data_IF_101882567767
#
_entry.id   IF_101882567767
#
_cell.length_a   1.000
_cell.length_b   1.000
_cell.length_c   1.000
_cell.angle_alpha   90.00
_cell.angle_beta   90.00
_cell.angle_gamma   90.00
#
_symmetry.space_group_name_H-M   'P 1'
#
loop_
_entity.id
_entity.type
_entity.pdbx_description
1 polymer ?
#
# COMPACT_ATOMS: atom_id res chain seq x y z
N UNK A 1 65.24 -61.04 -65.73
CA UNK A 1 63.49 -61.47 -65.51
C UNK A 1 62.80 -60.10 -65.04
N UNK A 2 61.57 -59.76 -65.20
CA UNK A 2 61.04 -58.55 -65.37
C UNK A 2 60.08 -58.46 -63.75
N UNK A 3 60.10 -56.92 -63.51
CA UNK A 3 58.69 -56.92 -62.44
C UNK A 3 59.35 -55.86 -61.41
N UNK A 4 58.68 -54.69 -60.77
CA UNK A 4 57.24 -53.80 -61.15
C UNK A 4 57.37 -52.35 -60.82
N UNK A 5 56.85 -51.40 -61.36
CA UNK A 5 56.48 -50.52 -60.71
C UNK A 5 55.75 -50.46 -60.14
N UNK A 6 55.87 -49.17 -59.09
CA UNK A 6 54.76 -48.74 -57.89
C UNK A 6 55.68 -47.15 -57.38
N UNK A 7 54.28 -46.89 -57.08
CA UNK A 7 53.84 -45.29 -56.65
C UNK A 7 54.35 -44.57 -55.73
N UNK A 8 54.52 -43.33 -55.46
CA UNK A 8 54.80 -42.33 -54.52
C UNK A 8 53.29 -42.37 -53.86
N UNK A 9 53.68 -42.24 -52.54
CA UNK A 9 52.49 -41.23 -51.87
C UNK A 9 52.72 -40.26 -51.29
N UNK A 10 51.95 -39.10 -52.01
CA UNK A 10 51.91 -37.99 -51.56
C UNK A 10 51.02 -37.50 -50.22
N UNK A 11 51.75 -36.80 -48.90
CA UNK A 11 51.14 -36.80 -47.95
C UNK A 11 50.89 -35.65 -47.82
N UNK A 12 49.44 -35.78 -47.95
CA UNK A 12 48.37 -34.29 -47.82
C UNK A 12 48.20 -34.52 -46.27
N UNK A 13 48.55 -33.01 -45.61
CA UNK A 13 48.14 -33.04 -44.25
C UNK A 13 46.74 -32.62 -44.50
N UNK A 14 45.77 -33.41 -43.93
CA UNK A 14 44.57 -32.80 -43.68
C UNK A 14 43.96 -33.49 -42.34
N UNK A 15 43.76 -32.97 -41.35
CA UNK A 15 43.58 -32.92 -39.82
C UNK A 15 42.37 -31.91 -39.98
N UNK A 16 41.15 -32.54 -39.35
CA UNK A 16 39.77 -31.02 -39.62
C UNK A 16 39.48 -30.18 -38.38
N UNK A 17 39.61 -29.08 -38.63
CA UNK A 17 39.01 -27.96 -37.51
C UNK A 17 38.18 -27.33 -37.48
N UNK A 18 37.35 -28.27 -38.06
CA UNK A 18 36.00 -27.65 -38.27
C UNK A 18 34.79 -28.29 -37.41
N UNK A 19 35.01 -29.56 -36.26
CA UNK A 19 34.21 -30.76 -35.90
C UNK A 19 34.11 -29.83 -34.16
N UNK A 20 35.21 -29.59 -33.69
CA UNK A 20 35.66 -29.14 -32.40
C UNK A 20 34.80 -27.63 -32.37
N UNK A 21 34.69 -26.95 -33.69
CA UNK A 21 33.92 -24.96 -32.99
C UNK A 21 32.40 -25.31 -33.07
N UNK A 22 32.34 -26.76 -33.90
CA UNK A 22 30.52 -26.69 -33.95
C UNK A 22 30.33 -27.10 -32.64
N UNK A 23 30.62 -28.65 -31.90
CA UNK A 23 30.65 -28.59 -30.58
C UNK A 23 30.61 -27.38 -29.79
N UNK A 24 31.34 -26.49 -29.71
CA UNK A 24 31.94 -25.55 -28.65
C UNK A 24 30.79 -24.28 -29.04
N UNK A 25 30.03 -24.59 -30.24
CA UNK A 25 29.04 -23.62 -31.07
C UNK A 25 27.27 -24.38 -30.29
N UNK A 26 27.61 -25.48 -30.07
CA UNK A 26 26.32 -25.92 -29.79
C UNK A 26 26.56 -26.52 -28.51
N UNK A 27 27.32 -25.72 -27.41
CA UNK A 27 27.13 -26.09 -25.89
C UNK A 27 27.29 -24.82 -25.58
N UNK A 28 27.56 -24.03 -26.18
CA UNK A 28 27.22 -22.33 -26.07
C UNK A 28 25.26 -22.33 -26.15
N UNK A 29 24.94 -22.94 -26.98
CA UNK A 29 23.28 -22.75 -27.52
C UNK A 29 22.53 -23.50 -26.52
N UNK A 30 22.85 -24.69 -25.73
CA UNK A 30 22.33 -25.08 -24.68
C UNK A 30 22.52 -24.11 -23.78
N UNK A 31 22.93 -23.24 -23.15
CA UNK A 31 23.51 -22.33 -21.91
C UNK A 31 22.09 -21.21 -22.17
N UNK A 32 21.99 -20.99 -23.20
CA UNK A 32 21.51 -19.68 -23.73
C UNK A 32 19.72 -20.32 -23.74
N UNK A 33 19.14 -20.06 -22.51
CA UNK A 33 17.71 -19.63 -22.18
C UNK A 33 16.91 -20.67 -20.60
N UNK A 34 18.00 -20.39 -20.02
CA UNK A 34 17.11 -20.31 -17.99
C UNK A 34 16.65 -18.86 -18.14
N UNK A 35 15.26 -18.64 -18.92
CA UNK A 35 14.50 -17.73 -18.35
C UNK A 35 14.04 -18.16 -17.43
N UNK A 36 14.23 -17.24 -16.33
CA UNK A 36 13.93 -16.80 -14.88
C UNK A 36 12.20 -17.17 -15.10
N UNK A 37 11.52 -17.70 -14.43
CA UNK A 37 9.72 -17.92 -14.65
C UNK A 37 9.90 -16.49 -13.29
N UNK A 38 9.26 -15.60 -14.29
CA UNK A 38 8.93 -14.39 -13.66
C UNK A 38 7.18 -14.72 -12.49
N UNK A 39 7.45 -14.70 -11.37
CA UNK A 39 6.35 -14.70 -10.31
C UNK A 39 5.96 -13.60 -9.92
N UNK A 40 4.62 -13.41 -10.32
CA UNK A 40 3.83 -12.46 -9.90
C UNK A 40 3.10 -12.87 -8.75
N UNK A 41 3.50 -11.74 -7.87
CA UNK A 41 2.77 -11.37 -6.02
C UNK A 41 1.95 -10.50 -6.18
N UNK A 42 0.21 -11.20 -5.98
CA UNK A 42 -0.87 -10.26 -6.26
C UNK A 42 -0.56 -9.74 -4.30
N UNK A 43 -0.62 -8.24 -4.33
CA UNK A 43 -1.22 -7.89 -3.32
C UNK A 43 -2.58 -6.83 -3.36
N UNK A 44 -3.47 -6.95 -2.76
CA UNK A 44 -4.63 -6.04 -2.26
C UNK A 44 -3.80 -5.24 -1.71
N UNK A 45 -5.16 -4.16 -1.91
CA UNK A 45 -4.62 -2.60 -1.41
C UNK A 45 -6.15 -2.02 -0.84
N UNK A 46 -6.59 -1.15 0.18
CA UNK A 46 -7.86 -0.53 0.35
C UNK A 46 -7.90 0.48 -0.32
N UNK A 47 -6.72 1.01 -1.35
CA UNK A 47 -6.62 2.54 -2.39
C UNK A 47 -7.38 2.09 -3.07
N UNK A 48 -8.20 2.82 -3.92
CA UNK A 48 -9.02 2.53 -5.42
C UNK A 48 -7.89 2.84 -6.61
N UNK A 49 -6.97 3.51 -6.24
CA UNK A 49 -5.95 3.91 -7.16
C UNK A 49 -4.50 4.54 -6.59
N UNK A 50 -3.57 4.92 -7.50
CA UNK A 50 -2.55 5.95 -7.04
C UNK A 50 -3.17 7.15 -7.29
N UNK A 51 -3.21 8.30 -6.44
CA UNK A 51 -3.67 9.54 -6.84
C UNK A 51 -2.49 10.14 -5.80
N UNK A 52 -2.14 11.19 -6.16
CA UNK A 52 -1.04 11.84 -5.87
C UNK A 52 -1.79 13.41 -5.37
N UNK A 53 -1.65 13.62 -3.73
CA UNK A 53 -1.01 13.17 -2.77
C UNK A 53 -1.33 12.34 -1.82
N UNK A 54 -2.28 11.39 -2.02
CA UNK A 54 -2.78 10.82 -0.99
C UNK A 54 -1.65 9.63 -0.93
N UNK A 55 -1.13 8.60 -1.92
CA UNK A 55 -0.25 7.62 -2.10
C UNK A 55 0.45 7.10 -1.04
N UNK A 56 0.87 7.74 -0.01
CA UNK A 56 1.46 7.04 0.75
C UNK A 56 1.93 6.19 1.46
N UNK A 57 0.82 5.37 1.88
CA UNK A 57 0.69 4.42 2.60
C UNK A 57 1.05 3.38 0.82
N UNK A 58 0.83 3.53 -0.11
CA UNK A 58 0.51 2.37 -1.50
C UNK A 58 1.84 2.49 -1.62
N UNK A 59 2.54 3.62 -1.76
CA UNK A 59 3.93 4.21 -2.23
C UNK A 59 4.99 3.33 -1.26
N UNK A 60 4.68 3.47 -0.10
CA UNK A 60 5.74 2.65 0.91
C UNK A 60 5.54 1.45 1.11
N UNK A 61 4.51 1.01 0.74
CA UNK A 61 3.96 -0.72 0.71
C UNK A 61 4.93 -0.73 -0.60
N UNK A 62 4.54 -0.34 -1.83
CA UNK A 62 5.58 -0.47 -3.24
C UNK A 62 6.72 -0.90 -2.82
N UNK A 63 7.46 0.85 -2.34
CA UNK A 63 9.08 0.73 -1.92
C UNK A 63 9.41 -0.74 -1.14
N UNK A 64 9.06 -0.84 -0.12
CA UNK A 64 9.35 -2.09 0.61
C UNK A 64 9.11 -3.53 -0.01
N UNK A 65 8.11 -4.09 -0.40
CA UNK A 65 7.76 -4.90 -0.89
C UNK A 65 9.05 -5.04 -2.25
N UNK A 66 9.21 -4.06 -2.99
CA UNK A 66 10.22 -3.86 -4.31
C UNK A 66 11.79 -3.99 -3.59
N UNK A 67 11.76 -3.56 -2.75
CA UNK A 67 13.30 -3.67 -1.81
C UNK A 67 13.41 -5.47 -1.27
N UNK A 68 12.21 -6.07 -0.88
CA UNK A 68 12.24 -7.12 -0.04
C UNK A 68 12.46 -8.67 -1.36
N UNK A 69 11.95 -8.47 -2.34
CA UNK A 69 11.70 -9.10 -3.60
C UNK A 69 12.95 -10.10 -3.78
N UNK A 70 12.57 -11.24 -4.48
CA UNK A 70 13.97 -11.91 -5.10
C UNK A 70 13.51 -11.01 -6.78
N UNK A 71 14.70 -11.47 -6.87
CA UNK A 71 15.15 -11.06 -8.76
C UNK A 71 14.23 -11.49 -9.62
N UNK A 72 13.55 -12.80 -9.24
CA UNK A 72 12.40 -13.27 -10.56
C UNK A 72 10.91 -12.80 -10.04
N UNK A 73 10.79 -12.19 -9.17
CA UNK A 73 9.66 -11.62 -8.20
C UNK A 73 9.17 -10.34 -9.13
N UNK A 74 7.67 -10.34 -9.63
CA UNK A 74 7.30 -9.25 -9.80
C UNK A 74 6.44 -8.34 -9.11
N UNK A 75 5.94 -7.42 -8.08
CA UNK A 75 5.05 -7.30 -7.44
C UNK A 75 3.26 -6.69 -8.09
N UNK A 76 2.58 -7.12 -8.23
CA UNK A 76 1.44 -6.49 -9.23
C UNK A 76 0.02 -5.83 -7.51
N UNK A 77 0.29 -4.68 -7.74
CA UNK A 77 -0.54 -3.85 -6.63
C UNK A 77 -2.37 -3.72 -6.95
N UNK A 78 -2.93 -4.86 -6.31
CA UNK A 78 -4.48 -4.73 -6.82
C UNK A 78 -5.33 -3.65 -5.83
N UNK A 79 -5.68 -2.85 -7.15
CA UNK A 79 -6.57 -1.83 -5.91
C UNK A 79 -8.01 -2.82 -5.76
N UNK A 80 -8.45 -1.59 -4.84
CA UNK A 80 -9.84 -2.07 -4.86
C UNK A 80 -10.81 -1.49 -6.21
N UNK A 81 -12.14 -1.83 -6.29
CA UNK A 81 -13.19 -1.23 -6.96
C UNK A 81 -13.87 0.18 -6.29
N UNK A 82 -13.97 0.09 -4.85
CA UNK A 82 -14.62 1.72 -4.28
C UNK A 82 -14.12 1.22 -3.07
N UNK A 83 -14.44 2.46 -2.00
CA UNK A 83 -13.83 2.72 -1.12
C UNK A 83 -15.14 1.98 -0.25
N UNK A 84 -14.92 1.53 1.00
CA UNK A 84 -15.94 0.95 1.99
C UNK A 84 -15.50 1.03 3.83
N UNK A 85 -16.79 1.19 4.56
CA UNK A 85 -16.48 1.15 6.05
C UNK A 85 -15.15 0.61 6.27
N UNK A 86 -14.62 1.64 7.47
CA UNK A 86 -13.50 0.41 8.04
C UNK A 86 -13.69 -0.66 8.59
N UNK A 87 -15.26 -1.08 9.19
CA UNK A 87 -15.55 -2.46 9.59
C UNK A 87 -15.76 -3.54 8.30
N UNK A 88 -16.00 -2.84 6.86
CA UNK A 88 -16.15 -3.78 5.99
C UNK A 88 -14.79 -3.80 5.69
N UNK A 89 -13.40 -3.15 5.87
CA UNK A 89 -12.57 -3.38 5.57
C UNK A 89 -11.83 -4.49 6.36
N UNK A 90 -12.07 -4.24 8.00
CA UNK A 90 -11.44 -5.56 8.29
C UNK A 90 -11.74 -6.68 8.65
N UNK A 91 -13.19 -6.55 8.26
CA UNK A 91 -14.02 -8.16 7.85
C UNK A 91 -13.59 -8.40 7.06
N UNK A 92 -13.38 -7.79 5.41
CA UNK A 92 -12.90 -8.39 4.38
C UNK A 92 -11.46 -8.70 4.94
N UNK A 93 -10.38 -8.69 5.29
CA UNK A 93 -9.26 -8.87 5.78
C UNK A 93 -9.42 -9.99 6.68
N UNK A 94 -10.08 -10.32 7.28
CA UNK A 94 -10.11 -11.35 7.89
C UNK A 94 -11.01 -13.03 7.37
N UNK A 95 -11.15 -12.74 6.29
CA UNK A 95 -11.62 -13.36 5.55
C UNK A 95 -10.73 -13.76 4.20
N UNK A 96 -10.43 -13.07 3.52
CA UNK A 96 -9.73 -13.12 2.61
C UNK A 96 -8.22 -13.77 3.03
N UNK A 97 -8.07 -14.98 2.48
CA UNK A 97 -6.61 -15.62 2.41
C UNK A 97 -5.71 -15.03 1.28
N UNK A 98 -6.01 -14.34 0.55
CA UNK A 98 -4.98 -13.87 -0.20
C UNK A 98 -4.38 -12.85 0.49
N UNK A 99 -2.72 -12.45 -0.47
CA UNK A 99 -1.78 -11.10 0.29
C UNK A 99 -2.79 -9.83 0.40
N UNK A 100 -3.39 -9.68 1.52
CA UNK A 100 -4.42 -8.29 1.74
C UNK A 100 -3.97 -7.13 2.69
N UNK A 101 -3.38 -5.98 2.36
CA UNK A 101 -2.79 -5.24 3.16
C UNK A 101 -3.69 -3.98 3.31
N UNK A 102 -3.96 -3.54 4.59
CA UNK A 102 -4.95 -2.38 4.64
C UNK A 102 -4.40 -1.32 5.95
N UNK A 103 -4.54 -0.37 5.67
CA UNK A 103 -4.11 1.00 6.78
C UNK A 103 -5.38 1.09 7.79
N UNK A 104 -5.11 0.98 8.78
CA UNK A 104 -6.33 1.57 10.29
C UNK A 104 -5.78 2.03 11.08
N UNK A 105 -6.33 2.92 12.21
CA UNK A 105 -5.96 2.83 13.55
C UNK A 105 -5.58 1.42 14.30
N UNK A 106 -4.90 1.39 15.25
CA UNK A 106 -4.96 0.14 16.26
C UNK A 106 -5.90 0.45 17.35
N UNK A 107 -6.03 -0.84 18.04
CA UNK A 107 -6.56 -1.17 19.10
C UNK A 107 -6.58 -2.35 19.63
N UNK A 108 -6.68 -2.40 20.57
CA UNK A 108 -6.50 -3.97 21.36
C UNK A 108 -6.94 -5.40 20.34
N UNK A 109 -8.42 -4.80 20.07
CA UNK A 109 -9.62 -5.40 19.82
C UNK A 109 -8.80 -6.03 18.31
N UNK A 110 -8.61 -5.13 17.77
CA UNK A 110 -8.11 -5.46 16.16
C UNK A 110 -6.46 -6.62 16.38
N UNK A 111 -5.88 -6.19 16.87
CA UNK A 111 -4.37 -6.54 16.90
C UNK A 111 -4.75 -7.95 17.47
N UNK A 112 -5.43 -8.60 18.16
CA UNK A 112 -6.42 -9.64 18.46
C UNK A 112 -6.71 -10.31 17.30
N UNK A 113 -7.10 -9.66 16.71
CA UNK A 113 -8.19 -10.28 15.35
C UNK A 113 -7.09 -10.22 13.89
N UNK A 114 -6.38 -9.60 13.55
CA UNK A 114 -5.22 -9.48 12.59
C UNK A 114 -3.99 -9.03 12.95
N UNK A 115 -3.15 -9.38 12.19
CA UNK A 115 -1.82 -9.67 12.19
C UNK A 115 -1.14 -8.11 11.86
N UNK A 116 -0.64 -7.32 13.13
CA UNK A 116 -0.72 -5.60 12.78
C UNK A 116 0.87 -5.60 12.41
N UNK A 117 1.50 -5.23 11.50
CA UNK A 117 3.02 -4.04 11.24
C UNK A 117 2.91 -3.17 12.08
N UNK A 118 3.82 -3.38 13.39
CA UNK A 118 4.06 -2.56 14.38
C UNK A 118 5.29 -1.36 14.22
N UNK A 119 4.91 -0.86 13.22
CA UNK A 119 5.88 0.37 12.47
C UNK A 119 4.86 1.64 12.49
N UNK A 120 4.78 2.22 13.59
CA UNK A 120 4.15 3.93 13.34
C UNK A 120 4.86 4.52 12.13
N UNK A 121 4.10 4.54 11.17
CA UNK A 121 4.32 5.14 10.08
C UNK A 121 4.31 6.83 9.83
N UNK A 122 3.68 7.05 10.91
CA UNK A 122 3.38 8.81 11.28
C UNK A 122 3.84 9.26 12.47
N UNK A 123 4.60 8.05 13.44
CA UNK A 123 4.84 8.60 14.34
C UNK A 123 4.27 9.19 15.52
N UNK A 124 2.67 8.79 15.88
CA UNK A 124 1.93 9.35 16.48
C UNK A 124 1.22 10.74 16.15
N UNK A 125 1.67 11.11 15.28
CA UNK A 125 1.17 12.42 14.36
C UNK A 125 -0.85 12.56 14.03
N UNK A 126 -1.44 10.55 13.75
CA UNK A 126 -2.63 10.89 14.06
C UNK A 126 -3.21 11.45 15.12
N UNK A 127 -2.47 11.22 16.72
CA UNK A 127 -2.76 11.70 17.71
C UNK A 127 -2.99 13.42 18.13
N UNK A 128 -2.44 13.83 17.50
CA UNK A 128 -2.52 15.54 16.87
C UNK A 128 -3.81 15.86 15.87
N UNK A 129 -4.76 16.93 16.78
CA UNK A 129 -5.82 17.10 15.92
C UNK A 129 -6.06 18.40 15.81
N UNK A 130 -6.38 18.54 14.46
CA UNK A 130 -7.10 19.63 14.21
C UNK A 130 -8.77 19.94 13.83
N UNK A 131 -9.20 20.59 14.37
CA UNK A 131 -10.57 21.20 14.62
C UNK A 131 -11.51 21.62 13.06
N UNK A 132 -11.53 20.53 12.09
CA UNK A 132 -11.92 21.26 10.78
C UNK A 132 -13.46 21.91 11.27
N UNK A 133 -13.48 23.35 10.90
CA UNK A 133 -14.88 23.89 11.30
C UNK A 133 -15.47 25.01 9.48
N UNK A 134 -16.75 25.36 9.82
CA UNK A 134 -17.04 25.82 8.68
C UNK A 134 -16.56 27.31 8.69
N UNK A 135 -16.97 27.76 7.42
CA UNK A 135 -15.96 29.08 7.05
C UNK A 135 -16.61 29.83 7.87
N UNK A 136 -15.52 30.90 8.64
CA UNK A 136 -17.20 32.28 9.27
C UNK A 136 -17.25 31.70 11.04
N UNK A 137 -17.06 30.69 11.10
CA UNK A 137 -16.93 29.93 12.81
C UNK A 137 -15.83 30.18 13.74
N UNK A 138 -14.80 30.98 13.06
CA UNK A 138 -13.69 30.47 13.59
C UNK A 138 -13.67 31.48 15.28
N UNK A 139 -14.03 32.49 15.24
CA UNK A 139 -14.68 33.88 16.13
C UNK A 139 -14.91 32.69 17.68
N UNK A 140 -16.09 31.83 16.50
CA UNK A 140 -16.53 30.77 17.93
C UNK A 140 -15.79 30.21 18.70
N UNK A 141 -14.90 29.61 17.60
CA UNK A 141 -13.78 28.43 17.95
C UNK A 141 -12.65 29.27 18.92
N UNK A 142 -11.97 30.12 18.44
CA UNK A 142 -10.95 30.84 19.04
C UNK A 142 -11.27 31.16 20.51
N UNK A 143 -12.82 31.42 21.02
CA UNK A 143 -13.08 30.92 22.49
C UNK A 143 -12.48 29.56 23.15
N UNK A 144 -12.54 28.59 22.63
CA UNK A 144 -12.28 27.56 23.54
C UNK A 144 -10.80 27.16 23.75
N UNK A 145 -10.19 26.98 24.64
CA UNK A 145 -8.81 26.91 25.75
C UNK A 145 -9.05 25.70 26.32
N UNK A 146 -10.27 24.96 26.60
CA UNK A 146 -9.96 24.11 27.52
C UNK A 146 -10.94 22.73 26.61
N UNK A 147 -10.63 21.53 27.48
CA UNK A 147 -11.23 20.11 26.64
C UNK A 147 -12.79 20.28 27.50
N UNK A 148 -13.44 21.22 28.33
CA UNK A 148 -14.57 21.46 28.81
C UNK A 148 -15.19 22.49 28.38
N UNK A 149 -14.61 23.59 27.59
CA UNK A 149 -15.20 24.52 26.50
C UNK A 149 -15.37 23.59 25.20
N UNK A 150 -14.80 22.71 24.65
CA UNK A 150 -14.82 22.27 23.31
C UNK A 150 -16.08 21.22 23.42
N UNK A 151 -16.41 20.61 24.93
CA UNK A 151 -17.74 19.64 25.21
C UNK A 151 -18.79 20.62 24.84
N UNK A 152 -18.86 21.57 25.17
CA UNK A 152 -19.86 22.58 24.73
C UNK A 152 -20.30 22.08 22.94
N UNK A 153 -19.74 21.78 22.43
CA UNK A 153 -19.62 22.18 20.78
C UNK A 153 -19.64 20.20 20.38
N UNK A 154 -20.76 20.28 19.37
CA UNK A 154 -21.07 18.96 18.77
C UNK A 154 -20.16 18.27 17.70
N UNK A 155 -19.04 17.48 18.01
CA UNK A 155 -17.75 16.73 17.03
C UNK A 155 -18.99 15.74 16.20
N UNK A 156 -18.13 16.20 15.11
CA UNK A 156 -18.63 14.81 13.62
C UNK A 156 -17.51 13.65 14.14
N UNK A 157 -17.99 12.46 13.86
CA UNK A 157 -16.20 11.61 14.02
C UNK A 157 -17.10 9.88 13.47
N UNK A 158 -16.14 9.27 12.75
CA UNK A 158 -16.16 7.95 12.01
C UNK A 158 -16.87 7.00 12.93
N UNK A 159 -18.18 6.01 12.78
CA UNK A 159 -18.72 5.46 13.38
C UNK A 159 -17.65 4.36 13.60
N UNK A 160 -16.67 3.81 13.03
CA UNK A 160 -15.58 2.55 13.70
C UNK A 160 -14.84 3.15 14.20
N UNK A 161 -14.00 4.54 14.45
CA UNK A 161 -12.72 4.60 14.27
C UNK A 161 -12.49 4.64 15.96
N UNK A 162 -11.41 4.34 16.39
CA UNK A 162 -10.85 3.84 17.71
C UNK A 162 -11.03 5.23 18.68
N UNK A 163 -10.83 6.36 18.02
CA UNK A 163 -10.79 7.69 18.08
C UNK A 163 -11.93 7.97 19.05
N UNK A 164 -13.14 7.83 18.60
CA UNK A 164 -14.87 7.65 18.76
C UNK A 164 -14.88 8.05 20.61
N UNK A 165 -14.76 6.57 20.95
CA UNK A 165 -14.89 6.09 22.12
C UNK A 165 -13.70 6.57 23.09
N UNK A 166 -12.44 7.23 22.23
CA UNK A 166 -11.76 8.03 23.77
C UNK A 166 -12.45 9.36 23.44
N UNK A 167 -12.53 9.91 22.62
CA UNK A 167 -13.16 11.01 22.61
C UNK A 167 -14.32 11.35 23.30
N UNK A 168 -15.31 10.23 23.43
CA UNK A 168 -16.71 10.32 24.27
C UNK A 168 -16.14 9.84 25.66
N UNK A 169 -15.24 9.24 26.30
CA UNK A 169 -14.53 9.05 27.65
C UNK A 169 -13.84 10.53 27.95
N UNK A 170 -13.43 10.90 27.21
CA UNK A 170 -13.44 12.43 27.52
C UNK A 170 -13.88 13.71 27.80
N UNK A 171 -15.67 13.27 27.58
CA UNK A 171 -16.59 14.09 27.76
C UNK A 171 -17.02 14.68 26.63
N UNK A 172 -16.99 14.59 24.92
CA UNK A 172 -16.67 15.02 24.09
C UNK A 172 -17.82 14.74 23.76
N UNK A 173 -19.27 15.48 23.20
CA UNK A 173 -20.13 14.91 22.61
C UNK A 173 -20.12 14.82 21.12
N UNK A 174 -20.55 13.68 20.45
CA UNK A 174 -19.99 13.45 19.00
C UNK A 174 -21.31 12.90 19.04
N UNK A 175 -21.50 12.98 17.05
CA UNK A 175 -22.18 12.14 16.02
C UNK A 175 -21.41 11.42 15.75
N UNK A 176 -21.74 10.73 14.84
CA UNK A 176 -21.10 9.70 13.95
C UNK A 176 -21.62 9.39 12.32
N UNK A 177 -21.06 8.97 11.35
CA UNK A 177 -21.13 8.46 9.99
C UNK A 177 -20.24 7.28 9.53
N UNK A 178 -20.88 6.38 8.98
CA UNK A 178 -19.98 5.41 8.13
C UNK A 178 -18.71 5.84 7.14
N UNK A 179 -18.61 7.04 6.88
CA UNK A 179 -17.49 7.53 5.34
C UNK A 179 -17.34 8.94 5.85
N UNK A 180 -15.80 8.97 5.81
CA UNK A 180 -15.62 10.43 5.48
C UNK A 180 -16.47 11.85 4.84
N UNK A 181 -16.74 10.76 3.43
CA UNK A 181 -17.39 11.80 2.82
C UNK A 181 -18.87 12.22 3.46
N UNK A 182 -19.44 11.53 4.19
CA UNK A 182 -20.66 11.98 4.97
C UNK A 182 -20.45 12.51 5.91
N UNK A 183 -19.59 12.67 6.60
CA UNK A 183 -19.18 13.78 7.42
C UNK A 183 -18.65 15.24 6.74
N UNK A 184 -17.92 14.99 5.91
CA UNK A 184 -17.86 16.25 5.33
C UNK A 184 -19.35 16.64 4.61
N UNK A 185 -20.28 15.93 4.36
CA UNK A 185 -21.79 16.43 3.85
C UNK A 185 -22.24 17.11 5.23
N UNK A 186 -22.33 16.33 6.04
CA UNK A 186 -22.58 16.69 7.58
C UNK A 186 -22.33 17.98 8.40
N UNK A 187 -21.20 18.57 8.00
CA UNK A 187 -20.68 19.43 8.66
C UNK A 187 -20.91 20.53 8.06
N UNK A 188 -21.20 20.44 6.84
CA UNK A 188 -21.72 21.66 5.63
C UNK A 188 -23.33 21.95 5.75
N UNK A 189 -24.08 20.91 6.30
CA UNK A 189 -24.99 20.66 6.62
C UNK A 189 -25.69 20.81 7.76
N UNK A 190 -24.44 21.44 8.63
CA UNK A 190 -24.54 22.25 10.13
C UNK A 190 -25.24 20.94 10.86
N UNK A 191 -24.91 19.96 10.92
CA UNK A 191 -25.40 18.83 11.72
C UNK A 191 -24.44 18.93 13.03
N UNK A 192 -23.08 18.61 12.73
CA UNK A 192 -22.02 19.49 13.94
C UNK A 192 -21.15 20.51 13.90
N UNK A 193 -20.63 21.03 14.89
CA UNK A 193 -19.87 22.15 14.85
C UNK A 193 -18.59 21.85 14.82
N UNK A 194 -17.68 20.71 14.75
CA UNK A 194 -16.59 20.35 14.62
C UNK A 194 -16.11 18.89 13.61
N UNK A 195 -15.07 18.89 13.30
CA UNK A 195 -14.48 17.34 12.63
C UNK A 195 -13.22 17.51 12.76
N UNK A 196 -12.62 16.60 14.16
CA UNK A 196 -11.26 16.24 15.04
C UNK A 196 -10.51 15.41 13.58
N UNK A 197 -10.30 15.89 12.71
CA UNK A 197 -8.46 15.29 11.73
C UNK A 197 -7.41 14.83 12.24
N UNK A 198 -6.69 14.07 11.95
CA UNK A 198 -5.00 14.01 12.59
C UNK A 198 -4.20 15.20 11.81
N UNK A 199 -3.43 15.92 12.38
CA UNK A 199 -2.89 17.12 11.52
C UNK A 199 -1.96 16.63 9.89
N UNK A 200 -2.11 15.97 9.87
CA UNK A 200 -1.32 14.85 8.75
C UNK A 200 -2.06 14.94 7.49
N UNK A 201 -3.94 14.60 8.22
CA UNK A 201 -5.10 14.64 6.87
C UNK A 201 -5.72 15.73 6.87
N UNK A 202 -5.94 16.84 7.60
CA UNK A 202 -6.73 18.03 7.81
C UNK A 202 -6.27 19.04 6.93
N UNK A 203 -5.16 19.10 6.67
CA UNK A 203 -4.50 19.89 5.25
C UNK A 203 -5.07 19.23 3.73
N UNK A 204 -4.52 18.21 3.81
CA UNK A 204 -4.44 17.52 2.64
C UNK A 204 -5.82 17.10 2.32
N UNK A 205 -6.69 17.13 3.05
CA UNK A 205 -8.35 16.34 2.60
C UNK A 205 -9.01 18.18 2.50
N UNK A 206 -8.58 18.78 3.26
CA UNK A 206 -9.49 20.52 2.62
C UNK A 206 -8.95 21.20 1.11
N UNK A 207 -7.77 20.33 0.74
CA UNK A 207 -7.56 20.90 -0.72
C UNK A 207 -8.35 19.72 -1.74
N UNK A 208 -8.65 18.76 -1.05
CA UNK A 208 -9.92 18.20 -2.03
C UNK A 208 -11.44 18.42 -2.02
N UNK A 209 -11.53 19.85 -1.49
CA UNK A 209 -13.20 20.00 -1.05
C UNK A 209 -13.65 21.31 -1.81
#
# INVERSE_FOLDING_TARGET
MPKQFFDYPRWQLRAPLSHWFLVLLATFALTASVRAEQIRIPVKVQSTQLEQPSDYFTTLLLMALEASKARNEEIDIIFSPRDYSQARWINMLQTDKSNFVIWTMTDKEREQQLRPIRIPLFKGLFGYRALLIRKGEQARFDQVKTAADLASFLGGQGTHWPDTLILQANGLRLTTAETTESLFRMINAKRFDYFPRGISEAWFELLQR
#
